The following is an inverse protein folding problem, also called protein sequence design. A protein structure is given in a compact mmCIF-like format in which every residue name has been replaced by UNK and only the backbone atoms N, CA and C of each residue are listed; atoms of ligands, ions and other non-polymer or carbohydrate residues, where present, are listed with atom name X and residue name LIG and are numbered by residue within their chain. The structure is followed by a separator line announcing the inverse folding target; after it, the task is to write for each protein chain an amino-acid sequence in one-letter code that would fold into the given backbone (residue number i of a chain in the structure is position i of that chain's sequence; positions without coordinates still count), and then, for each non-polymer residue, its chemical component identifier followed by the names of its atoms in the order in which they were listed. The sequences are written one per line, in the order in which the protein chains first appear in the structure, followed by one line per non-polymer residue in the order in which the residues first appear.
data_IF_263552128908
#
_entry.id   IF_263552128908
#
_cell.length_a   1.000
_cell.length_b   1.000
_cell.length_c   1.000
_cell.angle_alpha   90.00
_cell.angle_beta   90.00
_cell.angle_gamma   90.00
#
_symmetry.space_group_name_H-M   'P 1'
#
loop_
_entity.id
_entity.type
_entity.pdbx_description
1 polymer ?
#
# COMPACT_ATOMS: atom_id res chain seq x y z
N UNK A 1 -6.98 20.87 -10.21
CA UNK A 1 -7.26 22.23 -9.78
C UNK A 1 -8.89 22.28 -8.84
N UNK A 2 -8.73 23.15 -7.80
CA UNK A 2 -10.19 22.92 -7.06
C UNK A 2 -10.88 24.27 -8.15
N UNK A 3 -12.21 23.24 -7.66
CA UNK A 3 -13.50 24.45 -8.56
C UNK A 3 -14.47 24.58 -7.50
N UNK A 4 -14.68 23.58 -6.42
CA UNK A 4 -15.66 24.35 -5.04
C UNK A 4 -15.27 23.69 -4.07
N UNK A 5 -15.90 24.21 -3.29
CA UNK A 5 -15.43 23.85 -1.54
C UNK A 5 -16.86 23.79 -1.11
N UNK A 6 -17.45 22.99 -0.42
CA UNK A 6 -18.76 22.72 0.51
C UNK A 6 -18.52 22.45 1.35
N UNK A 7 -18.73 23.26 2.90
CA UNK A 7 -18.73 22.63 4.00
C UNK A 7 -20.10 23.12 4.55
N UNK A 8 -20.07 21.68 5.17
CA UNK A 8 -21.67 22.09 6.08
C UNK A 8 -21.52 21.17 7.78
N UNK A 9 -21.99 21.87 8.52
CA UNK A 9 -21.89 21.65 10.08
C UNK A 9 -20.52 21.47 10.85
N UNK A 10 -19.29 22.27 10.02
CA UNK A 10 -18.08 21.99 10.35
C UNK A 10 -17.67 23.55 11.30
N UNK A 11 -17.68 23.34 12.21
CA UNK A 11 -17.39 23.74 13.58
C UNK A 11 -18.57 25.30 13.67
N UNK A 12 -18.33 26.50 13.52
CA UNK A 12 -18.90 27.51 13.00
C UNK A 12 -19.51 27.66 11.81
N UNK A 13 -19.25 26.99 11.11
CA UNK A 13 -20.07 26.96 9.51
C UNK A 13 -21.13 26.34 9.37
N UNK A 14 -22.85 26.48 9.41
CA UNK A 14 -23.92 25.62 9.34
C UNK A 14 -23.76 25.50 7.76
N UNK A 15 -23.40 26.33 6.77
CA UNK A 15 -23.55 25.75 5.42
C UNK A 15 -22.70 27.12 4.22
N UNK A 16 -21.60 26.67 3.81
CA UNK A 16 -20.95 27.31 2.90
C UNK A 16 -20.60 26.54 1.70
N UNK A 17 -20.60 27.57 0.81
CA UNK A 17 -20.26 26.76 -1.03
C UNK A 17 -19.55 27.81 -1.43
N UNK A 18 -18.47 27.66 -2.00
CA UNK A 18 -17.50 28.72 -2.63
C UNK A 18 -17.24 27.99 -3.77
N UNK A 19 -17.64 28.43 -4.97
CA UNK A 19 -16.74 28.50 -6.09
C UNK A 19 -15.31 29.02 -6.40
N UNK A 20 -14.25 28.41 -6.94
CA UNK A 20 -13.08 29.09 -6.90
C UNK A 20 -12.57 28.38 -8.17
N UNK A 21 -12.59 30.00 -8.88
CA UNK A 21 -11.76 30.15 -10.36
C UNK A 21 -10.16 30.09 -10.46
N UNK A 22 -10.34 29.37 -11.16
CA UNK A 22 -8.38 29.43 -11.80
C UNK A 22 -8.03 30.54 -11.42
N UNK A 23 -6.50 30.49 -10.92
CA UNK A 23 -5.68 31.45 -10.43
C UNK A 23 -5.61 31.46 -8.94
N UNK A 24 -5.86 33.00 -8.83
CA UNK A 24 -5.91 33.51 -7.57
C UNK A 24 -6.23 33.88 -6.76
N UNK A 25 -7.33 33.06 -5.50
CA UNK A 25 -8.30 33.56 -4.50
C UNK A 25 -7.65 34.25 -3.47
N UNK A 26 -8.18 35.06 -3.05
CA UNK A 26 -7.69 36.02 -1.86
C UNK A 26 -9.22 35.51 -0.64
N UNK A 27 -8.96 34.72 0.67
CA UNK A 27 -10.02 35.23 1.83
C UNK A 27 -9.16 35.90 2.77
N UNK A 28 -10.38 37.34 2.66
CA UNK A 28 -10.08 38.44 4.01
C UNK A 28 -11.01 38.04 4.81
N UNK A 29 -10.70 38.84 5.56
CA UNK A 29 -11.66 38.42 7.40
C UNK A 29 -10.73 39.25 8.45
N UNK A 30 -11.62 39.51 9.41
CA UNK A 30 -10.94 39.70 10.84
C UNK A 30 -10.55 38.57 11.28
N UNK A 31 -9.69 38.66 12.60
CA UNK A 31 -9.37 37.42 13.53
C UNK A 31 -10.64 36.75 13.73
N UNK A 32 -10.60 35.61 13.88
CA UNK A 32 -11.85 34.93 14.41
C UNK A 32 -13.19 34.79 13.43
N UNK A 33 -13.24 35.12 11.97
CA UNK A 33 -13.95 35.09 11.50
C UNK A 33 -14.09 33.67 9.93
N UNK A 34 -13.35 32.57 10.89
CA UNK A 34 -13.68 31.30 10.04
C UNK A 34 -12.73 30.90 9.33
N UNK A 35 -11.38 32.17 9.19
CA UNK A 35 -10.38 31.41 8.12
C UNK A 35 -9.64 30.54 8.34
N UNK A 36 -9.21 30.10 9.61
CA UNK A 36 -8.74 29.17 9.96
C UNK A 36 -9.60 27.63 9.94
N UNK A 37 -10.76 28.13 10.13
CA UNK A 37 -12.18 26.46 10.10
C UNK A 37 -11.94 26.78 8.43
N UNK A 38 -11.85 27.21 7.71
CA UNK A 38 -11.54 26.48 5.78
C UNK A 38 -10.75 26.03 6.20
N UNK A 39 -9.31 26.60 6.40
CA UNK A 39 -7.94 25.67 6.21
C UNK A 39 -8.25 24.44 6.98
N UNK A 40 -8.69 24.25 8.36
CA UNK A 40 -9.02 22.75 8.99
C UNK A 40 -10.17 22.26 8.16
N UNK A 41 -10.92 22.65 7.25
CA UNK A 41 -11.77 21.94 6.44
C UNK A 41 -10.84 21.23 4.98
N UNK A 42 -9.51 22.46 4.39
CA UNK A 42 -9.37 21.14 3.18
C UNK A 42 -8.07 20.49 3.88
N UNK A 43 -7.56 20.59 5.45
CA UNK A 43 -6.42 19.52 6.09
C UNK A 43 -7.64 18.35 5.82
N UNK A 44 -8.65 18.44 6.44
CA UNK A 44 -9.36 17.56 6.50
C UNK A 44 -9.66 16.43 5.28
N UNK A 45 -9.83 17.20 4.04
CA UNK A 45 -9.76 16.68 2.75
C UNK A 45 -8.35 15.82 2.73
N UNK A 46 -7.29 16.39 3.18
CA UNK A 46 -5.95 15.99 2.99
C UNK A 46 -5.70 14.36 3.48
N UNK A 47 -6.57 13.86 4.74
CA UNK A 47 -6.54 12.68 4.96
C UNK A 47 -6.12 13.16 6.62
N UNK A 48 -6.13 14.23 6.84
CA UNK A 48 -5.82 14.42 8.37
C UNK A 48 -7.21 13.75 9.47
N UNK A 49 -6.39 13.61 10.58
CA UNK A 49 -7.42 13.14 11.84
C UNK A 49 -8.42 14.37 11.65
N UNK A 50 -9.40 14.21 12.11
CA UNK A 50 -10.72 14.94 12.68
C UNK A 50 -11.24 14.37 13.98
N UNK A 51 -10.97 15.74 15.07
CA UNK A 51 -11.89 15.17 16.17
C UNK A 51 -13.15 16.05 16.02
N UNK A 52 -14.31 15.02 16.68
CA UNK A 52 -15.46 15.55 16.58
C UNK A 52 -15.98 16.73 17.35
N UNK A 53 -15.13 17.19 17.89
CA UNK A 53 -15.41 19.09 17.91
C UNK A 53 -15.62 19.69 17.41
N UNK A 54 -15.22 19.28 16.38
CA UNK A 54 -15.57 20.03 14.78
C UNK A 54 -16.99 19.82 14.32
N UNK A 55 -17.72 19.04 14.73
CA UNK A 55 -18.84 19.07 14.39
C UNK A 55 -19.97 19.90 15.12
N UNK A 56 -20.81 20.68 14.02
CA UNK A 56 -21.99 22.17 14.84
C UNK A 56 -22.53 21.40 16.04
N UNK A 57 -23.15 21.99 16.88
CA UNK A 57 -23.25 21.62 18.32
C UNK A 57 -24.66 21.14 17.85
N UNK A 58 -25.96 22.02 17.29
CA UNK A 58 -27.08 21.16 16.60
C UNK A 58 -26.95 20.49 15.36
N UNK A 59 -25.60 19.99 14.54
CA UNK A 59 -25.76 18.77 13.92
C UNK A 59 -25.63 17.42 14.56
N UNK A 60 -26.16 16.69 13.78
CA UNK A 60 -25.60 14.58 14.24
C UNK A 60 -24.28 14.82 12.86
N UNK A 61 -24.32 15.50 12.10
CA UNK A 61 -22.95 15.01 11.02
C UNK A 61 -22.20 16.61 10.77
N UNK A 62 -21.29 16.26 10.29
CA UNK A 62 -20.31 17.39 9.65
C UNK A 62 -19.79 17.07 8.14
N UNK A 63 -20.02 17.49 7.08
CA UNK A 63 -19.15 17.12 5.98
C UNK A 63 -18.83 18.20 4.81
N UNK A 64 -17.50 17.77 4.58
CA UNK A 64 -16.45 18.76 3.38
C UNK A 64 -16.42 17.95 2.49
N UNK A 65 -16.65 18.77 1.15
CA UNK A 65 -16.80 18.61 0.07
C UNK A 65 -15.21 19.28 -0.76
N UNK A 66 -14.66 18.72 -1.79
CA UNK A 66 -13.97 19.55 -2.56
C UNK A 66 -13.90 19.16 -3.80
N UNK A 67 -14.37 19.74 -4.81
CA UNK A 67 -14.08 19.56 -6.49
C UNK A 67 -12.90 19.80 -7.03
N UNK A 68 -12.46 18.75 -7.48
CA UNK A 68 -11.19 18.65 -8.07
C UNK A 68 -11.66 18.75 -10.04
N UNK A 69 -11.24 19.61 -10.81
CA UNK A 69 -10.90 19.66 -12.25
C UNK A 69 -9.59 18.27 -12.64
N UNK A 70 -10.21 17.74 -13.39
CA UNK A 70 -9.34 16.19 -13.67
C UNK A 70 -8.35 16.98 -15.08
N UNK A 71 -7.85 17.73 -15.31
CA UNK A 71 -6.92 18.15 -16.13
C UNK A 71 -5.80 17.70 -16.34
N UNK A 72 -5.18 16.66 -14.95
CA UNK A 72 -4.16 15.55 -15.17
C UNK A 72 -4.17 14.46 -14.31
N UNK A 73 -5.75 13.96 -14.44
CA UNK A 73 -6.11 12.76 -14.12
C UNK A 73 -4.77 11.89 -14.10
N UNK A 74 -4.82 11.17 -13.07
CA UNK A 74 -4.11 9.78 -12.57
C UNK A 74 -5.11 8.64 -13.06
N UNK A 75 -5.56 7.77 -14.33
CA UNK A 75 -5.98 6.43 -14.48
C UNK A 75 -5.53 5.54 -13.89
N UNK A 76 -3.65 5.55 -13.35
CA UNK A 76 -3.43 4.55 -12.58
C UNK A 76 -4.03 4.31 -11.17
N UNK A 77 -4.12 5.67 -11.00
CA UNK A 77 -4.82 5.56 -9.21
C UNK A 77 -5.78 5.26 -9.26
N UNK A 78 -7.28 5.26 -10.03
CA UNK A 78 -8.28 5.10 -10.02
C UNK A 78 -8.60 3.42 -10.54
N UNK A 79 -7.96 2.82 -11.50
CA UNK A 79 -7.83 1.72 -12.08
C UNK A 79 -7.45 0.73 -10.53
N UNK A 80 -6.10 0.92 -10.23
CA UNK A 80 -5.51 0.22 -8.75
C UNK A 80 -6.71 0.01 -7.85
N UNK A 81 -7.16 1.62 -7.27
CA UNK A 81 -8.42 1.41 -5.89
C UNK A 81 -9.71 1.51 -6.45
N UNK A 82 -9.72 0.32 -8.00
CA UNK A 82 -11.51 0.73 -8.72
C UNK A 82 -12.48 1.79 -8.05
N UNK A 83 -11.67 2.54 -8.80
CA UNK A 83 -12.67 3.99 -8.62
C UNK A 83 -13.27 4.23 -9.41
N UNK A 84 -14.62 5.21 -9.61
CA UNK A 84 -14.97 5.57 -10.95
C UNK A 84 -14.44 7.25 -11.59
N UNK A 85 -14.52 7.20 -12.98
CA UNK A 85 -13.47 8.28 -13.59
C UNK A 85 -14.88 9.14 -13.73
N UNK A 86 -14.87 10.37 -13.50
CA UNK A 86 -15.67 11.52 -13.59
C UNK A 86 -15.69 12.47 -14.33
N UNK A 87 -15.95 13.62 -14.81
CA UNK A 87 -15.48 14.82 -15.35
C UNK A 87 -14.59 15.71 -14.60
N UNK A 88 -14.99 15.59 -12.92
CA UNK A 88 -14.77 16.13 -11.74
C UNK A 88 -14.43 15.36 -10.60
N UNK A 89 -13.52 15.21 -10.01
CA UNK A 89 -13.03 14.14 -9.19
C UNK A 89 -13.61 14.71 -7.40
N UNK A 90 -14.54 14.18 -7.29
CA UNK A 90 -15.48 15.09 -6.09
C UNK A 90 -14.77 14.39 -4.50
N UNK A 91 -14.33 15.23 -3.62
CA UNK A 91 -13.45 14.03 -2.67
C UNK A 91 -14.63 14.61 -1.48
N UNK A 92 -15.11 13.88 -0.67
CA UNK A 92 -15.92 14.02 -0.02
C UNK A 92 -15.79 13.38 1.61
N UNK A 93 -15.62 14.31 2.62
CA UNK A 93 -15.43 13.36 4.26
C UNK A 93 -16.67 14.08 5.11
N UNK A 94 -17.44 12.74 5.50
CA UNK A 94 -18.07 13.25 6.70
C UNK A 94 -17.78 12.74 8.46
N UNK A 95 -18.16 13.68 9.22
CA UNK A 95 -17.64 13.01 10.15
C UNK A 95 -19.07 13.04 11.32
N UNK A 96 -19.31 12.05 12.03
CA UNK A 96 -20.48 11.87 12.73
C UNK A 96 -19.83 11.57 14.22
N UNK A 97 -20.91 12.07 15.30
CA UNK A 97 -20.63 12.20 16.88
C UNK A 97 -20.32 11.18 17.48
N UNK A 98 -20.69 9.81 16.98
CA UNK A 98 -20.25 8.89 17.32
C UNK A 98 -18.85 8.39 17.12
N UNK A 99 -18.08 9.30 16.75
CA UNK A 99 -16.82 9.28 16.45
C UNK A 99 -16.48 8.50 15.42
N UNK A 100 -17.29 8.17 14.29
CA UNK A 100 -16.97 7.26 12.87
C UNK A 100 -16.99 8.51 11.85
N UNK A 101 -15.69 8.33 11.04
CA UNK A 101 -15.23 9.36 9.99
C UNK A 101 -14.91 8.39 8.93
N UNK A 102 -15.69 9.10 7.32
CA UNK A 102 -16.14 8.41 6.33
C UNK A 102 -15.92 8.89 5.69
N UNK A 103 -14.73 8.88 4.44
CA UNK A 103 -14.13 9.65 3.09
C UNK A 103 -14.40 8.63 2.51
N UNK A 104 -14.99 9.66 1.05
CA UNK A 104 -15.21 9.22 -0.37
C UNK A 104 -14.32 9.88 -1.22
N UNK A 105 -14.18 9.04 -2.37
CA UNK A 105 -13.93 9.53 -3.86
C UNK A 105 -14.63 9.32 -4.45
N UNK A 106 -15.29 10.39 -5.42
CA UNK A 106 -16.83 10.71 -6.05
C UNK A 106 -17.76 10.02 -5.25
N UNK A 107 -18.70 8.97 -5.36
CA UNK A 107 -19.41 8.05 -4.50
C UNK A 107 -18.59 7.05 -3.89
N UNK A 108 -17.89 6.84 -4.53
CA UNK A 108 -17.38 5.55 -3.47
C UNK A 108 -16.51 5.67 -2.18
N UNK A 109 -17.20 4.79 -1.20
CA UNK A 109 -16.22 5.18 0.16
C UNK A 109 -14.83 4.14 0.19
N UNK A 110 -13.98 5.11 0.62
CA UNK A 110 -11.96 4.62 0.30
C UNK A 110 -11.62 4.48 1.92
N UNK A 111 -10.46 4.28 2.29
CA UNK A 111 -9.66 4.31 3.49
C UNK A 111 -9.01 5.85 3.25
N UNK A 112 -8.82 6.03 4.59
CA UNK A 112 -8.53 7.18 4.67
C UNK A 112 -7.22 7.58 4.10
N UNK A 113 -6.39 6.72 4.00
CA UNK A 113 -4.70 6.22 3.09
C UNK A 113 -5.08 6.95 1.78
N UNK A 114 -6.21 5.72 1.40
CA UNK A 114 -6.39 6.54 0.10
C UNK A 114 -6.73 7.38 -0.34
N UNK A 115 -7.54 8.50 0.34
CA UNK A 115 -7.69 9.66 0.08
C UNK A 115 -6.68 10.47 -0.02
N UNK A 116 -5.51 10.18 1.30
CA UNK A 116 -4.42 10.63 1.73
C UNK A 116 -3.64 10.75 0.33
N UNK A 117 -3.59 9.40 -0.17
CA UNK A 117 -2.28 8.86 -1.20
C UNK A 117 -3.02 9.66 -2.66
N UNK A 118 -4.47 10.18 -2.85
CA UNK A 118 -4.72 10.95 -3.69
C UNK A 118 -4.46 12.11 -3.62
N UNK A 119 -4.34 12.88 -2.46
CA UNK A 119 -4.48 14.12 -2.04
C UNK A 119 -3.04 14.53 -1.98
N UNK A 120 -2.18 14.29 -1.59
CA UNK A 120 -0.99 14.47 -1.87
C UNK A 120 0.08 15.32 -2.27
N UNK A 121 0.09 14.88 -3.66
CA UNK A 121 0.98 15.37 -4.59
C UNK A 121 -0.19 16.45 -5.41
N UNK A 122 -1.30 16.57 -5.25
CA UNK A 122 -2.67 17.46 -5.50
C UNK A 122 -2.82 18.90 -5.25
N UNK A 123 -2.87 18.26 -3.49
CA UNK A 123 -3.01 20.04 -2.65
C UNK A 123 -1.94 19.74 -1.62
N UNK A 124 -1.60 21.24 -1.41
CA UNK A 124 -0.48 21.32 -0.63
C UNK A 124 -1.22 22.79 0.48
N UNK A 125 -0.54 22.60 1.56
CA UNK A 125 -1.19 23.59 2.78
C UNK A 125 -0.08 23.96 3.40
N UNK A 126 0.15 25.27 3.04
CA UNK A 126 0.89 25.84 4.33
C UNK A 126 0.48 26.93 5.09
N UNK A 127 0.93 26.50 6.44
CA UNK A 127 -0.20 26.83 7.35
C UNK A 127 1.28 26.95 8.72
N UNK A 128 1.09 28.07 9.31
CA UNK A 128 1.81 28.29 10.47
C UNK A 128 2.81 26.55 10.99
N UNK A 129 2.25 26.10 10.83
CA UNK A 129 2.16 24.81 11.61
C UNK A 129 2.71 23.57 10.76
N UNK A 130 2.93 23.46 9.57
CA UNK A 130 3.14 22.22 8.49
C UNK A 130 4.18 22.70 7.64
N UNK A 131 5.45 23.21 8.58
CA UNK A 131 7.01 22.94 7.68
C UNK A 131 6.86 21.17 7.61
N UNK A 132 6.41 20.06 7.78
CA UNK A 132 7.10 18.98 8.15
C UNK A 132 7.21 18.23 6.73
N UNK A 133 6.66 18.63 5.31
CA UNK A 133 6.88 17.83 4.08
C UNK A 133 8.57 18.68 3.68
N UNK A 134 8.82 19.09 3.78
CA UNK A 134 10.18 19.75 3.66
C UNK A 134 11.23 19.18 4.24
N UNK A 135 10.81 17.89 5.40
CA UNK A 135 11.94 17.79 6.85
C UNK A 135 12.15 16.21 6.15
N UNK A 136 11.30 15.61 5.34
CA UNK A 136 11.52 14.57 4.48
C UNK A 136 12.74 14.70 4.25
N UNK A 137 14.02 13.97 3.94
CA UNK A 137 15.04 13.75 2.57
C UNK A 137 14.38 13.57 1.49
N UNK A 138 13.40 12.48 1.05
CA UNK A 138 13.08 12.26 0.35
C UNK A 138 12.32 13.41 -0.73
N UNK A 139 10.97 14.25 0.21
CA UNK A 139 10.55 15.18 -0.23
C UNK A 139 11.81 16.27 -0.94
N UNK A 140 12.71 16.38 -0.17
CA UNK A 140 14.10 17.40 -0.39
C UNK A 140 14.20 16.83 -2.08
N UNK A 141 14.70 15.89 -2.18
CA UNK A 141 15.54 14.90 -3.09
C UNK A 141 14.41 15.35 -4.10
N UNK A 142 13.43 14.87 -4.18
CA UNK A 142 12.11 14.82 -5.35
C UNK A 142 11.86 16.56 -5.67
N UNK A 143 12.19 17.69 -4.96
CA UNK A 143 12.23 18.55 -5.39
C UNK A 143 13.40 19.09 -6.02
N UNK A 144 14.64 18.66 -5.58
CA UNK A 144 15.48 19.09 -6.07
C UNK A 144 15.92 18.08 -7.30
N UNK A 145 15.39 17.16 -7.97
CA UNK A 145 15.16 16.44 -8.95
C UNK A 145 14.01 17.20 -9.88
N UNK A 146 12.97 17.63 -9.68
CA UNK A 146 12.23 18.40 -10.06
C UNK A 146 12.50 19.84 -10.83
N UNK A 147 13.11 20.78 -9.63
CA UNK A 147 14.05 22.26 -9.97
C UNK A 147 15.18 21.86 -10.72
N UNK A 148 15.93 20.20 -10.98
CA UNK A 148 16.92 20.41 -11.82
C UNK A 148 16.59 19.78 -13.58
N UNK A 149 15.24 19.57 -13.47
CA UNK A 149 14.46 19.41 -14.60
C UNK A 149 15.16 17.67 -14.95
N UNK A 150 15.37 16.70 -13.57
CA UNK A 150 16.37 15.16 -14.08
C UNK A 150 15.28 14.37 -13.89
N UNK A 151 13.94 14.77 -13.60
CA UNK A 151 12.79 14.27 -12.77
C UNK A 151 12.38 12.40 -14.22
N UNK A 152 12.77 12.52 -15.43
CA UNK A 152 12.41 11.96 -16.08
C UNK A 152 13.81 10.76 -15.48
N UNK A 153 14.90 10.73 -15.98
CA UNK A 153 16.46 10.06 -15.86
C UNK A 153 16.30 9.58 -14.52
N UNK A 154 15.65 10.41 -13.27
CA UNK A 154 15.43 9.65 -12.13
C UNK A 154 14.33 8.17 -11.90
N UNK A 155 13.12 8.74 -13.09
CA UNK A 155 12.58 7.51 -12.95
C UNK A 155 12.77 6.47 -14.12
N UNK A 156 13.14 6.80 -15.01
CA UNK A 156 14.03 5.56 -15.67
C UNK A 156 15.08 4.82 -14.87
N UNK A 157 16.01 5.29 -14.09
CA UNK A 157 17.02 5.24 -13.32
C UNK A 157 15.87 4.02 -12.39
N UNK A 158 15.21 4.92 -11.69
CA UNK A 158 14.29 4.10 -10.16
C UNK A 158 13.83 2.63 -11.06
N UNK A 159 13.49 2.63 -12.28
CA UNK A 159 12.50 1.13 -12.72
C UNK A 159 13.72 0.59 -13.30
N UNK A 160 15.02 0.78 -13.71
CA UNK A 160 16.29 -0.07 -13.80
C UNK A 160 16.69 -0.70 -12.50
N UNK A 161 16.45 0.33 -11.60
CA UNK A 161 17.41 0.06 -10.21
C UNK A 161 16.29 -1.37 -9.45
N UNK A 162 14.89 -1.06 -9.54
CA UNK A 162 14.16 -1.85 -9.06
C UNK A 162 13.98 -3.07 -9.71
N UNK A 163 13.93 -3.11 -10.93
CA UNK A 163 14.08 -4.50 -11.83
C UNK A 163 15.52 -5.10 -11.18
N UNK A 164 16.46 -4.49 -10.94
CA UNK A 164 17.93 -5.36 -10.55
C UNK A 164 17.56 -5.66 -9.36
N UNK A 165 16.75 -5.30 -8.15
CA UNK A 165 16.80 -5.84 -6.89
C UNK A 165 16.25 -7.00 -7.31
N UNK A 166 15.02 -6.89 -8.03
CA UNK A 166 13.88 -8.39 -8.28
C UNK A 166 14.87 -9.43 -9.12
N UNK A 167 15.84 -8.97 -9.80
CA UNK A 167 17.25 -9.99 -10.63
C UNK A 167 17.90 -10.90 -9.00
N UNK A 168 18.00 -9.99 -8.57
CA UNK A 168 19.24 -10.32 -7.35
C UNK A 168 18.39 -11.16 -6.53
N UNK A 169 17.20 -10.87 -6.20
CA UNK A 169 16.30 -11.73 -5.10
C UNK A 169 16.10 -13.02 -5.64
N UNK A 170 15.65 -13.25 -7.11
CA UNK A 170 15.60 -14.23 -7.94
C UNK A 170 16.76 -14.75 -7.91
N UNK A 171 18.04 -14.62 -8.42
CA UNK A 171 19.10 -15.36 -8.07
C UNK A 171 19.70 -15.65 -7.06
N UNK A 172 19.68 -15.23 -5.68
CA UNK A 172 19.63 -15.26 -4.77
C UNK A 172 18.98 -16.79 -3.95
N UNK A 173 17.27 -16.94 -4.57
CA UNK A 173 16.23 -18.07 -4.66
C UNK A 173 16.92 -19.33 -5.33
N UNK A 174 16.99 -18.99 -6.62
CA UNK A 174 17.88 -19.84 -7.86
C UNK A 174 19.31 -20.76 -7.19
N UNK A 175 19.96 -20.00 -6.48
CA UNK A 175 21.37 -20.60 -5.70
C UNK A 175 20.57 -20.95 -4.52
N UNK A 176 20.05 -20.88 -3.32
CA UNK A 176 19.23 -21.73 -2.72
C UNK A 176 19.24 -22.79 -3.08
N UNK A 177 18.09 -23.24 -3.72
CA UNK A 177 17.25 -23.64 -4.34
C UNK A 177 18.57 -25.02 -5.01
N UNK A 178 19.28 -25.02 -5.93
CA UNK A 178 20.07 -25.70 -6.16
C UNK A 178 21.62 -25.92 -5.66
N UNK A 179 21.67 -25.14 -4.23
CA UNK A 179 22.37 -25.51 -3.05
C UNK A 179 21.74 -27.07 -2.25
N UNK A 180 20.24 -26.67 -1.98
CA UNK A 180 19.67 -27.99 -1.49
C UNK A 180 19.43 -29.26 -2.76
N UNK A 181 19.16 -28.93 -3.86
CA UNK A 181 19.01 -29.95 -4.79
C UNK A 181 20.32 -30.83 -4.76
N UNK A 182 21.52 -29.85 -5.09
CA UNK A 182 22.81 -30.54 -4.54
C UNK A 182 22.95 -31.48 -3.45
N UNK A 183 23.21 -31.59 -2.31
CA UNK A 183 22.67 -31.86 -1.35
C UNK A 183 22.06 -33.32 -1.03
N UNK A 184 20.64 -32.82 -1.93
CA UNK A 184 19.83 -33.86 -1.76
C UNK A 184 20.28 -35.56 -2.98
N UNK A 185 21.25 -35.09 -3.87
CA UNK A 185 21.55 -35.36 -5.14
C UNK A 185 22.55 -36.48 -4.35
N UNK A 186 23.82 -35.39 -3.54
CA UNK A 186 24.78 -36.08 -2.62
C UNK A 186 23.83 -37.35 -2.17
N UNK A 187 22.97 -37.00 -1.19
CA UNK A 187 22.26 -38.48 0.09
C UNK A 187 21.53 -39.06 -0.83
N UNK A 188 20.80 -38.81 -2.04
CA UNK A 188 20.17 -40.05 -2.87
C UNK A 188 21.36 -40.73 -3.25
N UNK A 189 22.66 -40.21 -4.17
CA UNK A 189 23.51 -41.23 -4.62
C UNK A 189 24.24 -41.88 -3.60
N UNK A 190 24.22 -41.40 -2.13
CA UNK A 190 24.59 -42.02 -1.27
C UNK A 190 24.24 -43.58 -0.91
N UNK A 191 22.58 -43.25 -0.74
CA UNK A 191 21.75 -44.41 -0.42
C UNK A 191 21.36 -45.32 -1.59
N UNK A 192 21.34 -45.23 -3.21
CA UNK A 192 21.58 -45.83 -4.26
C UNK A 192 23.00 -46.85 -3.98
N UNK A 193 23.59 -45.89 -3.29
CA UNK A 193 24.98 -46.76 -3.87
C UNK A 193 24.89 -48.51 -2.61
N UNK A 194 24.48 -47.79 -1.39
CA UNK A 194 24.29 -48.53 -0.39
C UNK A 194 23.39 -49.55 -1.00
N UNK A 195 22.48 -49.18 -1.66
CA UNK A 195 21.38 -50.54 -2.10
C UNK A 195 21.44 -51.12 -2.80
N UNK A 196 22.80 -50.59 -3.65
CA UNK A 196 23.12 -51.63 -4.83
C UNK A 196 23.91 -52.48 -4.23
N UNK A 197 24.97 -52.29 -3.08
CA UNK A 197 25.87 -52.98 -2.59
C UNK A 197 25.32 -53.81 -2.02
N UNK A 198 23.78 -54.07 -1.66
CA UNK A 198 22.83 -54.90 -0.86
C UNK A 198 22.67 -56.12 -2.02
N UNK A 199 22.67 -56.13 -3.28
CA UNK A 199 22.47 -56.51 -4.59
C UNK A 199 21.08 -57.61 -4.44
N UNK A 200 20.34 -57.11 -4.13
CA UNK A 200 18.94 -57.40 -3.52
C UNK A 200 18.19 -57.88 -4.89
N UNK A 201 18.32 -57.41 -6.11
CA UNK A 201 18.08 -58.69 -7.42
C UNK A 201 18.47 -59.42 -7.71
N UNK A 202 19.97 -59.83 -7.18
CA UNK A 202 20.04 -61.11 -7.01
C UNK A 202 20.33 -62.01 -6.07
N UNK A 203 19.88 -61.63 -5.08
CA UNK A 203 19.48 -62.47 -3.88
C UNK A 203 17.96 -63.42 -4.43
N UNK A 204 18.26 -64.75 -4.28
CA UNK A 204 16.49 -65.44 -3.99
C UNK A 204 16.45 -65.25 -2.26
N UNK A 205 14.81 -64.46 -2.53
CA UNK A 205 14.75 -64.13 -0.83
C UNK A 205 13.76 -65.22 -0.93
N UNK A 206 13.05 -66.70 -1.82
CA UNK A 206 13.16 -67.72 -0.84
C UNK A 206 13.72 -68.46 -0.61
N UNK A 207 14.81 -68.94 -0.41
CA UNK A 207 16.51 -69.28 0.16
C UNK A 207 16.48 -68.69 0.87
N UNK A 208 16.67 -67.32 1.57
CA UNK A 208 16.69 -67.03 2.90
C UNK A 208 15.65 -67.17 3.89
N UNK A 209 14.98 -66.89 3.22
CA UNK A 209 13.54 -67.37 4.22
C UNK A 209 13.50 -69.11 4.71
N UNK A 210 14.00 -69.73 3.66
CA UNK A 210 14.29 -70.91 4.09
C UNK A 210 15.54 -71.05 5.14
N UNK A 211 16.13 -70.35 4.90
CA UNK A 211 16.96 -70.58 5.66
C UNK A 211 16.98 -70.19 7.07
N UNK A 212 16.60 -69.17 7.31
CA UNK A 212 15.99 -68.42 8.32
C UNK A 212 15.06 -69.55 9.05
N UNK A 213 14.22 -69.48 8.42
CA UNK A 213 13.03 -70.94 9.19
C UNK A 213 13.83 -72.33 9.43
N UNK A 214 15.24 -72.95 9.07
CA UNK A 214 15.76 -74.21 9.70
C UNK A 214 16.66 -73.66 10.62
N UNK A 215 17.08 -71.92 11.06
CA UNK A 215 17.84 -71.37 11.91
C UNK A 215 16.80 -71.22 13.27
N UNK A 216 15.88 -70.66 13.01
CA UNK A 216 14.69 -70.63 13.97
C UNK A 216 14.35 -71.97 14.40
N UNK A 217 14.11 -72.75 14.00
CA UNK A 217 13.53 -74.52 14.47
C UNK A 217 14.75 -75.45 14.31
N UNK A 218 15.91 -75.16 14.62
CA UNK A 218 17.37 -75.74 14.65
C UNK A 218 17.45 -76.62 15.62
N UNK A 219 16.72 -76.02 17.26
CA UNK A 219 16.65 -77.07 18.23
C UNK A 219 15.64 -78.22 17.90
N UNK A 220 14.65 -78.21 17.18
CA UNK A 220 13.37 -78.96 16.46
C UNK A 220 14.03 -79.98 15.98
N UNK A 221 14.94 -80.02 14.92
CA UNK A 221 15.46 -80.38 13.62
C UNK A 221 16.58 -81.71 14.29
N UNK A 222 16.92 -81.25 15.54
CA UNK A 222 18.13 -81.75 15.68
C UNK A 222 17.42 -82.90 16.90
N UNK A 223 16.72 -83.51 16.97
CA UNK A 223 15.73 -84.58 17.89
C UNK A 223 15.71 -85.71 16.46
#
# INVERSE_FOLDING_TARGET
MISKLRISNFALIEHLELDLKKGFTIVTGETGSGKSILLNAFSLMMGERANTSVIGSHAKKAIVELHLGNNHLDHSFFEKHQLDIEETTILRRELVKDGKSRAFINDTPVALSILKEFTQNKLLIHSQYNTYELKSKQTQLELFDSLSGITDKVQAFGALYHKMLLQKESLSRLMNDFNKMSKDKDYNQFLYEELNNLQLDQRNYSSIENELFKLENADEINI
#
